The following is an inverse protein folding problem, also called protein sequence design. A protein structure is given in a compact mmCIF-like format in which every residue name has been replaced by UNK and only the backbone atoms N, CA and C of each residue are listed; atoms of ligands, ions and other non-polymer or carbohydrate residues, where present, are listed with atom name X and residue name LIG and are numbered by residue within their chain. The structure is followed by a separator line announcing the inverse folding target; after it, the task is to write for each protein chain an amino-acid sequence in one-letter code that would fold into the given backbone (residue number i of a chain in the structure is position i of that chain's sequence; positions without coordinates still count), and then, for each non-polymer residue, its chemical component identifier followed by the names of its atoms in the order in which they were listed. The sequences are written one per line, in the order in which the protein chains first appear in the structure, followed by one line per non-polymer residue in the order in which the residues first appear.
data_IF_718366056421
#
_entry.id   IF_718366056421
#
_cell.length_a   1.000
_cell.length_b   1.000
_cell.length_c   1.000
_cell.angle_alpha   90.00
_cell.angle_beta   90.00
_cell.angle_gamma   90.00
#
_symmetry.space_group_name_H-M   'P 1'
#
loop_
_entity.id
_entity.type
_entity.pdbx_description
1 polymer ?
#
# COMPACT_ATOMS: atom_id res chain seq x y z
N UNK A 1 0.97 3.38 15.13
CA UNK A 1 0.82 2.99 13.28
C UNK A 1 -0.66 3.16 12.93
N UNK A 2 -0.76 3.63 11.98
CA UNK A 2 -2.25 3.88 11.04
C UNK A 2 -2.74 2.22 10.82
N UNK A 3 -1.82 1.94 10.05
CA UNK A 3 -2.40 0.55 8.99
C UNK A 3 -1.35 -0.48 9.08
N UNK A 4 -1.26 -1.37 8.83
CA UNK A 4 -0.49 -2.61 8.58
C UNK A 4 -0.78 -3.68 8.11
N UNK A 5 -0.56 -4.04 6.73
CA UNK A 5 -1.22 -4.78 5.76
C UNK A 5 -0.67 -5.00 4.94
N UNK A 6 0.26 -6.10 4.60
CA UNK A 6 0.98 -6.56 3.58
C UNK A 6 0.15 -6.89 2.19
N UNK A 7 0.00 -6.63 0.93
CA UNK A 7 -0.97 -6.68 -0.17
C UNK A 7 -0.49 -7.71 -1.13
N UNK A 8 -1.55 -8.44 -1.75
CA UNK A 8 -1.46 -9.35 -3.11
C UNK A 8 -2.49 -9.54 -4.33
N UNK A 9 -2.63 -8.99 -5.14
CA UNK A 9 -3.80 -8.73 -5.59
C UNK A 9 -3.53 -9.68 -7.01
N UNK A 10 -4.46 -11.30 -7.38
CA UNK A 10 -4.44 -11.59 -8.49
C UNK A 10 -5.53 -10.92 -9.66
N UNK A 11 -5.06 -11.41 -10.68
CA UNK A 11 -5.74 -11.67 -11.90
C UNK A 11 -6.86 -12.68 -12.26
N UNK A 12 -7.93 -12.62 -11.83
CA UNK A 12 -8.25 -14.17 -12.99
C UNK A 12 -9.62 -13.39 -13.52
N UNK A 13 -10.45 -13.99 -14.76
CA UNK A 13 -10.69 -13.98 -15.88
C UNK A 13 -11.81 -14.67 -15.60
N UNK A 14 -13.50 -14.19 -16.40
CA UNK A 14 -14.35 -15.16 -17.04
C UNK A 14 -14.92 -15.02 -18.33
N UNK A 15 -15.80 -15.90 -18.72
CA UNK A 15 -16.43 -15.68 -19.93
C UNK A 15 -17.01 -14.24 -20.39
N UNK A 16 -17.87 -14.09 -19.22
CA UNK A 16 -18.65 -12.46 -19.29
C UNK A 16 -18.01 -11.64 -17.98
N UNK A 17 -18.67 -10.51 -18.02
CA UNK A 17 -18.40 -9.38 -17.02
C UNK A 17 -19.17 -9.98 -16.00
N UNK A 18 -20.40 -9.94 -15.86
CA UNK A 18 -21.89 -10.50 -15.00
C UNK A 18 -21.10 -12.01 -14.29
N UNK A 19 -20.63 -12.96 -15.04
CA UNK A 19 -19.53 -13.79 -14.24
C UNK A 19 -18.70 -13.39 -13.28
N UNK A 20 -17.91 -12.43 -14.12
CA UNK A 20 -16.62 -11.91 -12.83
C UNK A 20 -17.44 -11.26 -11.80
N UNK A 21 -18.89 -10.59 -11.72
CA UNK A 21 -18.87 -9.70 -10.85
C UNK A 21 -19.88 -10.77 -9.81
N UNK A 22 -20.15 -11.73 -10.23
CA UNK A 22 -20.53 -12.67 -9.48
C UNK A 22 -19.82 -13.26 -8.22
N UNK A 23 -17.97 -13.24 -8.86
CA UNK A 23 -16.89 -13.67 -7.47
C UNK A 23 -17.02 -12.53 -7.19
N UNK A 24 -17.12 -10.95 -7.63
CA UNK A 24 -16.86 -9.53 -6.24
C UNK A 24 -17.71 -9.65 -5.43
N UNK A 25 -18.75 -9.88 -5.69
CA UNK A 25 -20.32 -9.62 -4.85
C UNK A 25 -19.88 -11.08 -3.81
N UNK A 26 -19.69 -12.39 -4.33
CA UNK A 26 -18.97 -13.48 -3.21
C UNK A 26 -18.01 -12.85 -2.54
N UNK A 27 -16.79 -12.78 -2.66
CA UNK A 27 -15.89 -12.06 -2.28
C UNK A 27 -15.60 -11.01 -1.49
N UNK A 28 -16.45 -10.01 -1.75
CA UNK A 28 -17.10 -8.75 -0.78
C UNK A 28 -18.41 -8.78 0.36
N UNK A 29 -18.67 -9.72 0.03
CA UNK A 29 -19.69 -10.40 1.22
C UNK A 29 -19.53 -10.97 2.43
N UNK A 30 -20.07 -9.89 3.12
CA UNK A 30 -19.52 -10.00 5.00
C UNK A 30 -19.38 -11.74 5.36
N UNK A 31 -20.43 -12.12 4.82
CA UNK A 31 -20.92 -13.48 5.44
C UNK A 31 -20.04 -14.82 4.83
N UNK A 32 -19.17 -14.25 3.66
CA UNK A 32 -18.02 -15.47 3.02
C UNK A 32 -17.06 -14.71 3.48
N UNK A 33 -16.62 -13.95 4.30
CA UNK A 33 -15.25 -13.01 4.42
C UNK A 33 -14.98 -14.15 5.76
N UNK A 34 -15.98 -14.74 6.64
CA UNK A 34 -15.07 -15.54 8.16
C UNK A 34 -13.87 -17.01 7.67
N UNK A 35 -14.90 -17.55 6.21
CA UNK A 35 -14.35 -19.17 5.64
C UNK A 35 -13.35 -18.27 4.91
N UNK A 36 -13.38 -17.63 3.97
CA UNK A 36 -12.20 -16.71 2.99
C UNK A 36 -10.92 -16.85 3.99
N UNK A 37 -11.09 -16.51 5.20
CA UNK A 37 -10.23 -15.70 6.20
C UNK A 37 -9.30 -16.99 6.70
N UNK A 38 -10.62 -18.10 7.00
CA UNK A 38 -9.95 -19.17 7.70
C UNK A 38 -9.03 -20.10 6.64
N UNK A 39 -9.43 -19.88 5.21
CA UNK A 39 -9.04 -20.92 4.04
C UNK A 39 -7.35 -19.78 3.72
N UNK A 40 -7.48 -18.77 3.79
CA UNK A 40 -6.15 -17.86 4.08
C UNK A 40 -5.19 -17.75 5.24
N UNK A 41 -5.91 -18.12 6.10
CA UNK A 41 -4.96 -18.03 7.33
C UNK A 41 -4.06 -19.68 7.56
N UNK A 42 -4.85 -20.63 6.90
CA UNK A 42 -4.43 -22.08 6.74
C UNK A 42 -2.88 -21.89 6.47
N UNK A 43 -2.22 -20.91 5.91
CA UNK A 43 -0.91 -20.94 5.13
C UNK A 43 0.02 -20.67 5.91
N UNK A 44 -0.28 -20.01 7.24
CA UNK A 44 0.47 -19.46 8.53
C UNK A 44 0.10 -19.12 9.60
N UNK A 45 0.47 -19.33 10.70
CA UNK A 45 0.31 -19.00 12.30
C UNK A 45 0.12 -17.40 11.99
N UNK A 46 1.08 -16.87 11.22
CA UNK A 46 1.10 -15.33 11.51
C UNK A 46 0.25 -14.92 10.37
N UNK A 47 -0.24 -15.25 9.46
CA UNK A 47 -0.81 -14.40 8.53
C UNK A 47 -2.37 -14.26 8.99
N UNK A 48 -3.00 -13.38 9.09
CA UNK A 48 -4.40 -12.78 9.43
C UNK A 48 -4.61 -11.98 8.22
N UNK A 49 -5.79 -12.84 7.14
CA UNK A 49 -6.72 -12.12 6.50
C UNK A 49 -7.59 -10.99 6.89
N UNK A 50 -6.93 -9.34 6.27
CA UNK A 50 -8.15 -8.14 6.66
C UNK A 50 -8.94 -7.82 5.84
N UNK A 51 -8.66 -7.83 4.67
CA UNK A 51 -9.52 -7.47 3.66
C UNK A 51 -9.74 -8.08 2.17
N UNK A 52 -10.32 -7.88 1.36
CA UNK A 52 -10.26 -8.00 0.33
C UNK A 52 -10.98 -7.32 -0.73
N UNK A 53 -10.50 -6.29 -1.95
CA UNK A 53 -11.01 -5.67 -2.10
C UNK A 53 -10.76 -5.79 -3.39
N UNK A 54 -12.03 -5.86 -4.39
CA UNK A 54 -12.41 -6.28 -5.91
C UNK A 54 -12.32 -5.50 -6.74
N UNK A 55 -11.85 -5.11 -8.03
CA UNK A 55 -11.92 -4.14 -9.25
C UNK A 55 -12.18 -5.00 -10.14
N UNK A 56 -13.08 -4.78 -10.95
CA UNK A 56 -13.81 -5.00 -12.58
C UNK A 56 -13.07 -4.55 -13.66
N UNK A 57 -12.40 -5.28 -14.52
CA UNK A 57 -12.23 -4.52 -15.62
C UNK A 57 -12.16 -5.69 -17.01
N UNK A 58 -14.00 -5.34 -17.42
CA UNK A 58 -14.75 -6.23 -18.44
C UNK A 58 -15.02 -7.46 -17.82
N UNK A 59 -14.61 -8.54 -18.34
CA UNK A 59 -14.48 -9.80 -17.65
C UNK A 59 -13.28 -10.43 -17.34
N UNK A 60 -12.25 -9.64 -16.90
CA UNK A 60 -11.26 -9.80 -15.64
C UNK A 60 -11.57 -9.16 -14.24
N UNK A 61 -11.31 -9.62 -13.22
CA UNK A 61 -11.43 -9.49 -11.91
C UNK A 61 -9.96 -9.29 -11.08
N UNK A 62 -9.44 -8.24 -10.64
CA UNK A 62 -8.31 -7.95 -9.67
C UNK A 62 -8.73 -7.89 -8.43
N UNK A 63 -7.99 -8.96 -7.30
CA UNK A 63 -8.44 -8.90 -6.03
C UNK A 63 -7.50 -9.03 -5.40
N UNK A 64 -7.39 -7.70 -4.60
CA UNK A 64 -6.73 -7.13 -3.83
C UNK A 64 -6.67 -7.17 -2.33
N UNK A 65 -5.98 -8.75 -1.90
CA UNK A 65 -6.10 -9.08 -0.76
C UNK A 65 -5.01 -8.42 0.36
N UNK A 66 -5.58 -8.22 1.71
CA UNK A 66 -4.86 -7.55 2.44
C UNK A 66 -4.59 -8.32 4.05
N UNK A 67 -3.34 -8.26 3.89
CA UNK A 67 -2.90 -9.25 4.89
C UNK A 67 -1.97 -9.03 6.12
N UNK A 68 -2.46 -9.35 7.71
CA UNK A 68 -1.23 -9.20 8.82
C UNK A 68 -0.22 -9.82 8.67
N UNK A 69 1.34 -10.18 9.09
CA UNK A 69 2.14 -10.82 8.98
C UNK A 69 3.04 -10.95 9.24
N UNK A 70 3.09 -10.83 10.94
CA UNK A 70 3.90 -10.87 12.00
C UNK A 70 4.94 -9.58 11.48
N UNK A 71 5.80 -9.94 11.96
CA UNK A 71 7.25 -8.88 11.71
C UNK A 71 8.08 -9.36 10.39
N UNK A 72 8.01 -10.21 9.93
CA UNK A 72 8.08 -10.34 8.38
C UNK A 72 7.33 -9.32 7.75
N UNK A 73 8.41 -8.66 6.42
CA UNK A 73 7.55 -8.03 5.23
C UNK A 73 6.53 -8.73 4.54
N UNK A 74 6.40 -9.89 4.61
CA UNK A 74 5.49 -10.90 4.09
C UNK A 74 4.64 -11.18 2.93
N UNK A 75 5.68 -11.36 1.95
CA UNK A 75 5.12 -10.95 0.48
C UNK A 75 4.98 -12.49 -0.22
N UNK A 76 6.05 -13.36 0.75
CA UNK A 76 5.98 -14.75 0.14
C UNK A 76 4.25 -15.76 1.07
N UNK A 77 4.38 -14.64 2.64
CA UNK A 77 2.96 -15.25 3.06
C UNK A 77 1.82 -14.85 3.08
N UNK A 78 1.63 -13.83 2.46
CA UNK A 78 0.40 -13.48 1.47
C UNK A 78 0.18 -13.95 0.38
N UNK A 79 0.87 -14.20 -0.34
CA UNK A 79 0.91 -14.86 -1.72
C UNK A 79 0.78 -16.30 -1.62
N UNK A 80 0.81 -17.24 -0.67
CA UNK A 80 0.55 -18.18 -0.40
C UNK A 80 -0.79 -18.82 -0.08
N UNK A 81 -1.47 -17.68 1.07
CA UNK A 81 -2.40 -17.36 1.66
C UNK A 81 -3.72 -17.39 0.46
N UNK A 82 -2.86 -16.13 -0.72
CA UNK A 82 -3.84 -16.43 -1.71
C UNK A 82 -4.34 -17.14 -2.60
N UNK A 83 -3.29 -18.37 -2.90
CA UNK A 83 -2.64 -19.14 -3.72
C UNK A 83 -4.22 -19.89 -2.88
N UNK A 84 -4.27 -20.54 -1.44
CA UNK A 84 -4.78 -21.36 -0.90
C UNK A 84 -6.74 -20.86 -0.83
N UNK A 85 -6.83 -19.37 -1.04
CA UNK A 85 -8.34 -19.18 -1.28
C UNK A 85 -8.60 -18.84 -2.83
N UNK A 86 -7.67 -19.12 -4.32
CA UNK A 86 -7.81 -19.28 -5.84
C UNK A 86 -8.44 -20.59 -5.41
N UNK A 87 -6.89 -21.82 -4.72
CA UNK A 87 -7.54 -22.89 -5.16
C UNK A 87 -8.86 -23.36 -4.25
N UNK A 88 -9.13 -22.89 -3.45
CA UNK A 88 -10.65 -23.00 -2.56
C UNK A 88 -12.05 -22.70 -3.48
N UNK A 89 -11.62 -21.34 -4.32
CA UNK A 89 -12.51 -20.47 -5.10
C UNK A 89 -13.02 -21.80 -6.12
N UNK A 90 -12.52 -22.58 -6.98
CA UNK A 90 -12.46 -23.28 -7.93
C UNK A 90 -12.81 -24.16 -7.69
N UNK A 91 -14.12 -24.40 -6.51
CA UNK A 91 -14.85 -25.63 -6.42
C UNK A 91 -15.87 -25.12 -7.12
N UNK A 92 -16.79 -23.42 -6.43
CA UNK A 92 -18.00 -22.94 -6.92
C UNK A 92 -17.64 -22.08 -8.37
N UNK A 93 -16.47 -21.82 -8.47
CA UNK A 93 -16.16 -21.15 -10.00
C UNK A 93 -14.99 -22.16 -10.64
N UNK A 94 -15.55 -22.99 -11.08
CA UNK A 94 -14.69 -23.76 -12.12
C UNK A 94 -14.46 -23.13 -13.31
N UNK A 95 -15.15 -22.45 -13.61
CA UNK A 95 -14.88 -21.47 -14.87
C UNK A 95 -14.01 -20.20 -14.63
N UNK A 96 -13.55 -20.04 -13.29
CA UNK A 96 -12.09 -19.15 -13.27
C UNK A 96 -10.88 -19.48 -13.68
N UNK A 97 -10.46 -18.48 -14.86
CA UNK A 97 -9.02 -18.47 -15.25
C UNK A 97 -8.10 -17.81 -14.38
N UNK A 98 -7.43 -18.44 -13.84
CA UNK A 98 -6.30 -17.58 -13.20
C UNK A 98 -5.19 -17.45 -13.84
N UNK A 99 -5.50 -16.01 -14.18
CA UNK A 99 -3.83 -15.23 -15.19
C UNK A 99 -2.92 -14.90 -14.42
N UNK A 100 -3.19 -14.58 -13.48
CA UNK A 100 -1.65 -14.75 -12.49
C UNK A 100 -2.09 -14.07 -11.07
N UNK A 101 -0.95 -14.96 -10.18
CA UNK A 101 -1.09 -14.44 -8.34
C UNK A 101 -0.91 -12.83 -8.50
N UNK A 102 -0.42 -12.46 -9.75
CA UNK A 102 0.01 -11.01 -9.30
C UNK A 102 -0.46 -10.29 -10.82
N UNK A 103 -1.52 -9.45 -10.95
CA UNK A 103 -2.26 -8.71 -11.78
C UNK A 103 -1.78 -7.03 -11.62
N UNK A 104 -0.82 -6.73 -11.11
CA UNK A 104 -0.05 -5.61 -10.39
C UNK A 104 -1.05 -4.44 -10.08
N UNK A 105 -2.81 -4.88 -9.61
CA UNK A 105 -2.91 -4.46 -8.49
C UNK A 105 -2.49 -4.54 -6.90
N UNK A 106 -1.74 -5.24 -6.90
CA UNK A 106 -0.91 -5.17 -5.48
C UNK A 106 -0.46 -3.59 -4.79
N UNK A 107 0.04 -2.98 -5.18
CA UNK A 107 1.28 -2.46 -6.49
C UNK A 107 2.51 -3.05 -5.63
N UNK A 108 2.98 -3.96 -6.39
CA UNK A 108 4.51 -4.39 -6.16
C UNK A 108 5.76 -3.76 -6.74
N UNK A 109 6.77 -2.93 -6.15
CA UNK A 109 7.66 -1.98 -6.95
C UNK A 109 7.18 -1.17 -8.03
N UNK A 110 6.08 -0.78 -7.92
CA UNK A 110 5.65 0.25 -9.27
C UNK A 110 4.86 1.31 -8.21
N UNK A 111 4.82 2.45 -9.05
CA UNK A 111 4.38 3.66 -8.43
C UNK A 111 2.73 3.61 -8.90
N UNK A 112 2.31 3.54 -7.57
CA UNK A 112 0.61 2.87 -7.84
C UNK A 112 -0.30 4.06 -7.21
N UNK A 113 -1.74 5.07 -7.30
CA UNK A 113 -2.30 5.31 -6.38
C UNK A 113 -2.70 4.64 -5.73
N UNK A 114 -3.29 3.17 -5.78
CA UNK A 114 -3.99 2.59 -4.70
C UNK A 114 -2.99 2.57 -3.41
N UNK A 115 -1.77 2.19 -3.68
CA UNK A 115 -0.71 2.11 -2.35
C UNK A 115 -0.93 3.59 -2.27
N UNK A 116 -0.89 4.73 -2.51
CA UNK A 116 -1.40 5.76 -1.82
C UNK A 116 -2.44 5.97 -0.93
N UNK A 117 -3.56 5.67 -1.82
CA UNK A 117 -4.80 5.83 -1.21
C UNK A 117 -5.19 4.97 0.39
N UNK A 118 -5.00 3.81 -0.29
CA UNK A 118 -5.17 2.49 0.51
C UNK A 118 -4.38 2.06 1.43
N UNK A 119 -2.91 2.18 1.86
CA UNK A 119 -1.80 1.45 1.94
C UNK A 119 -0.93 0.79 1.35
N UNK A 120 0.05 0.20 1.91
CA UNK A 120 0.57 -1.45 1.42
C UNK A 120 1.90 -1.33 2.43
N UNK A 121 1.50 -2.23 3.09
CA UNK A 121 2.33 -2.73 4.32
C UNK A 121 2.22 -1.78 5.64
N UNK A 122 3.36 -1.21 5.97
CA UNK A 122 3.23 0.01 7.30
C UNK A 122 2.71 1.49 7.01
N UNK A 123 1.35 2.18 7.38
CA UNK A 123 1.22 3.32 7.28
C UNK A 123 1.52 4.07 8.52
N UNK A 124 2.32 4.83 8.22
CA UNK A 124 2.95 5.68 9.41
C UNK A 124 3.13 7.39 9.42
N UNK A 125 2.81 8.08 10.53
CA UNK A 125 2.32 9.49 10.73
C UNK A 125 3.57 9.94 11.26
N UNK A 126 4.13 10.95 11.68
CA UNK A 126 5.21 11.54 12.27
C UNK A 126 5.49 13.20 12.54
N UNK A 127 5.41 13.54 13.73
CA UNK A 127 5.73 15.05 13.48
C UNK A 127 6.63 15.73 14.74
N UNK A 128 6.85 16.59 14.95
CA UNK A 128 8.12 17.34 15.85
C UNK A 128 7.98 19.05 16.01
N UNK A 129 8.18 19.39 16.57
CA UNK A 129 8.06 21.28 16.79
C UNK A 129 9.42 21.68 17.32
N UNK A 130 10.08 21.91 16.02
CA UNK A 130 11.22 22.83 16.02
C UNK A 130 11.37 24.11 16.73
N UNK A 131 12.04 24.67 17.68
CA UNK A 131 11.76 26.04 18.51
C UNK A 131 12.62 27.26 17.22
N UNK A 132 12.12 28.41 16.67
CA UNK A 132 12.61 29.35 15.87
C UNK A 132 13.96 29.46 16.30
N UNK A 133 14.95 29.44 17.60
CA UNK A 133 16.30 29.28 18.16
C UNK A 133 17.17 28.41 17.78
N UNK A 134 16.53 27.21 17.13
CA UNK A 134 17.25 25.65 16.59
C UNK A 134 17.07 25.96 15.11
N UNK A 135 16.01 26.66 14.27
CA UNK A 135 15.58 26.89 13.06
C UNK A 135 16.87 27.72 12.69
N UNK A 136 17.02 28.72 13.28
CA UNK A 136 18.55 29.61 13.20
C UNK A 136 18.92 29.47 13.50
N UNK A 137 19.73 28.91 14.37
CA UNK A 137 20.99 28.58 14.82
C UNK A 137 21.26 27.47 14.26
N UNK A 138 20.69 26.24 13.86
CA UNK A 138 20.72 24.55 13.41
C UNK A 138 20.95 24.75 11.45
N UNK A 139 19.39 25.23 11.47
CA UNK A 139 19.02 24.92 9.94
C UNK A 139 19.50 25.98 9.24
N UNK A 140 19.79 27.56 9.53
CA UNK A 140 20.46 28.20 9.15
C UNK A 140 19.12 28.74 8.06
N UNK A 141 18.19 29.52 8.62
CA UNK A 141 17.10 29.74 7.98
C UNK A 141 15.86 30.56 8.98
N UNK A 142 14.81 30.63 8.44
CA UNK A 142 13.84 31.23 9.28
C UNK A 142 12.23 30.66 9.14
N UNK A 143 11.81 30.24 9.94
CA UNK A 143 10.29 29.50 9.80
C UNK A 143 9.24 29.87 8.95
N UNK A 144 9.38 31.25 8.61
CA UNK A 144 8.27 31.31 7.55
C UNK A 144 9.07 31.00 5.96
N UNK A 145 10.14 31.14 5.73
CA UNK A 145 11.02 30.64 4.70
C UNK A 145 10.65 29.21 4.32
N UNK A 146 10.95 28.44 5.67
CA UNK A 146 10.90 26.62 5.58
C UNK A 146 9.42 26.39 5.65
N UNK A 147 8.59 27.43 5.94
CA UNK A 147 6.91 27.15 5.34
C UNK A 147 7.00 27.42 4.00
N UNK A 148 6.60 28.38 3.53
CA UNK A 148 6.93 28.52 2.08
C UNK A 148 7.36 27.72 1.35
N UNK A 149 8.75 27.69 1.57
CA UNK A 149 9.50 26.14 0.69
C UNK A 149 8.60 25.10 0.81
N UNK A 150 7.88 24.46 1.94
CA UNK A 150 7.22 23.41 1.48
C UNK A 150 6.52 23.59 0.96
N UNK A 151 5.25 24.64 0.97
CA UNK A 151 4.33 25.08 0.01
C UNK A 151 4.34 24.83 -1.28
N UNK A 152 5.58 25.60 -1.60
CA UNK A 152 5.75 26.16 -3.08
C UNK A 152 6.68 24.82 -3.49
N UNK A 153 7.58 24.05 -2.97
CA UNK A 153 8.08 22.86 -3.61
C UNK A 153 7.55 21.67 -3.28
N UNK A 154 7.35 21.19 -1.99
CA UNK A 154 6.77 19.96 -1.75
C UNK A 154 5.06 19.63 -2.14
N UNK A 155 4.16 20.79 -2.14
CA UNK A 155 3.24 20.42 -2.53
C UNK A 155 2.41 21.17 -3.31
N UNK A 156 2.78 22.38 -3.93
CA UNK A 156 2.77 23.03 -5.43
C UNK A 156 3.34 22.55 -6.34
N UNK A 157 4.68 22.24 -6.03
CA UNK A 157 5.90 21.48 -7.10
C UNK A 157 5.10 20.50 -7.15
N UNK A 158 5.59 19.38 -6.96
CA UNK A 158 4.76 18.12 -6.72
C UNK A 158 3.60 18.02 -7.48
N UNK A 159 2.74 19.05 -7.44
CA UNK A 159 1.23 18.78 -8.34
C UNK A 159 1.23 19.40 -9.32
N UNK A 160 1.93 20.55 -9.79
CA UNK A 160 2.62 20.33 -11.14
C UNK A 160 3.20 19.68 -11.68
N UNK A 161 4.26 18.83 -11.54
CA UNK A 161 5.11 17.60 -11.55
C UNK A 161 3.65 16.38 -12.09
N UNK A 162 2.56 16.78 -11.42
CA UNK A 162 1.71 15.24 -11.61
C UNK A 162 2.64 14.10 -10.94
N UNK A 163 3.26 14.54 -9.61
CA UNK A 163 3.71 13.66 -8.81
C UNK A 163 2.92 12.21 -7.99
N UNK A 164 2.73 11.53 -7.88
CA UNK A 164 2.12 10.30 -7.49
C UNK A 164 3.00 10.10 -6.09
N UNK A 165 2.16 10.63 -5.13
CA UNK A 165 2.47 9.79 -3.10
C UNK A 165 3.98 10.62 -3.29
N UNK A 166 4.37 11.94 -4.13
CA UNK A 166 5.94 12.01 -3.98
C UNK A 166 5.91 13.71 -3.48
N UNK A 167 5.00 14.18 -2.59
CA UNK A 167 5.10 15.20 -1.65
C UNK A 167 5.78 15.72 -0.76
N UNK A 168 7.64 15.16 -0.85
CA UNK A 168 8.69 15.55 0.07
C UNK A 168 9.93 16.07 -0.50
N UNK A 169 10.82 16.08 -0.27
CA UNK A 169 11.86 16.72 -0.74
C UNK A 169 12.72 14.98 -1.08
N UNK A 170 13.09 14.79 -0.04
CA UNK A 170 14.36 13.46 -0.31
C UNK A 170 13.50 11.86 0.62
N UNK A 171 12.78 11.92 0.96
CA UNK A 171 12.11 10.73 1.21
C UNK A 171 12.91 9.36 1.08
N UNK A 172 12.62 8.97 -0.33
CA UNK A 172 13.69 8.26 -0.71
C UNK A 172 15.20 8.17 -0.52
N UNK A 173 15.78 9.07 0.00
CA UNK A 173 17.06 8.63 0.25
C UNK A 173 17.50 7.95 1.80
N UNK A 174 16.46 8.61 2.39
CA UNK A 174 16.44 7.52 4.02
C UNK A 174 16.12 6.32 3.97
N UNK A 175 14.90 6.00 3.50
CA UNK A 175 14.42 5.05 3.13
C UNK A 175 15.52 3.86 2.29
N UNK A 176 16.20 4.26 0.97
CA UNK A 176 17.16 3.47 0.42
C UNK A 176 18.25 3.61 1.60
N UNK A 177 18.61 4.29 2.29
CA UNK A 177 19.69 4.15 3.55
C UNK A 177 19.51 3.34 4.37
N UNK A 178 18.73 3.33 4.94
CA UNK A 178 17.72 2.56 5.93
C UNK A 178 17.47 0.89 5.06
N UNK A 179 17.11 0.76 4.28
CA UNK A 179 16.67 0.10 3.52
C UNK A 179 17.58 -1.36 3.38
N UNK A 180 19.04 -0.37 2.66
CA UNK A 180 20.09 -1.11 2.50
C UNK A 180 21.05 -1.99 3.63
N UNK A 181 20.75 -0.60 4.75
CA UNK A 181 21.44 -1.08 5.90
C UNK A 181 20.98 -2.19 6.56
N UNK A 182 19.85 -2.07 6.65
CA UNK A 182 19.06 -3.27 7.28
C UNK A 182 18.54 -4.25 6.78
N UNK A 183 19.05 -4.70 5.84
CA UNK A 183 18.81 -5.86 4.60
C UNK A 183 17.19 -5.75 4.29
N UNK A 184 16.74 -4.99 4.01
CA UNK A 184 15.30 -4.73 3.22
C UNK A 184 15.77 -5.03 1.76
N UNK A 185 14.63 -4.99 0.99
CA UNK A 185 14.35 -5.33 -0.43
C UNK A 185 14.59 -3.58 -0.59
N UNK A 186 15.50 -3.54 -1.53
CA UNK A 186 15.66 -2.08 -2.11
C UNK A 186 14.76 -1.20 -3.04
N UNK A 187 14.06 -2.19 -3.91
CA UNK A 187 13.42 -2.31 -4.87
C UNK A 187 12.12 -2.09 -4.39
N UNK A 188 11.61 -1.80 -3.75
CA UNK A 188 10.19 -1.60 -2.79
C UNK A 188 10.62 -0.10 -2.06
N UNK A 189 11.36 0.72 -2.31
CA UNK A 189 12.15 2.14 -1.83
C UNK A 189 10.88 2.80 -3.33
N UNK A 190 10.17 2.31 -4.42
CA UNK A 190 9.32 3.05 -5.07
C UNK A 190 7.90 2.88 -4.17
N UNK A 191 7.49 2.09 -3.64
CA UNK A 191 6.44 2.38 -2.89
C UNK A 191 6.34 2.76 -1.66
N UNK A 192 7.60 2.31 -1.20
CA UNK A 192 7.88 2.94 0.58
C UNK A 192 8.21 4.32 0.79
N UNK A 193 8.77 4.77 -0.39
CA UNK A 193 8.94 6.25 -0.35
C UNK A 193 8.09 7.21 -0.40
N UNK A 194 6.68 6.31 -0.75
CA UNK A 194 5.79 7.58 -0.68
C UNK A 194 5.78 8.29 0.30
N UNK A 195 5.43 10.09 0.58
CA UNK A 195 5.16 10.92 1.30
C UNK A 195 4.78 12.06 1.76
N UNK A 196 4.24 12.51 2.16
CA UNK A 196 3.41 13.81 2.05
C UNK A 196 4.27 14.61 3.68
N UNK A 197 5.16 15.98 3.20
CA UNK A 197 5.16 16.86 4.12
C UNK A 197 4.51 17.89 4.70
N UNK A 198 4.47 18.09 5.51
CA UNK A 198 3.45 19.54 5.83
C UNK A 198 4.14 20.13 6.80
N UNK A 199 4.02 21.45 6.72
CA UNK A 199 4.97 22.44 7.76
C UNK A 199 3.83 23.57 7.95
N UNK A 200 3.69 23.72 9.00
CA UNK A 200 3.00 25.04 9.72
C UNK A 200 3.87 26.06 10.86
N UNK A 201 3.36 27.30 10.73
CA UNK A 201 3.69 28.42 11.86
C UNK A 201 2.95 27.75 12.72
N UNK A 202 3.84 27.86 14.00
CA UNK A 202 2.71 27.46 15.51
C UNK A 202 3.18 28.41 16.63
N UNK A 203 2.04 28.61 17.70
CA UNK A 203 2.89 29.33 18.74
C UNK A 203 3.70 30.84 18.16
N UNK A 204 2.80 31.72 17.64
CA UNK A 204 3.34 32.76 17.47
C UNK A 204 4.46 33.25 16.04
N UNK A 205 5.19 31.87 15.94
CA UNK A 205 6.36 31.95 15.02
C UNK A 205 6.27 30.13 14.94
#
# INVERSE_FOLDING_TARGET
LLKDGMTRAPVVRFATAERASQLKFYLEDAINFDTLSVVFNKSSRFARLQNIQCSIAGKNLYIRFTCSTGDAMGMNMVSKGVQNVLDYLQNDFPDMDVIGISGNFCSNKKPAAVNWIEGRGKSVVCEAVITEDVVKKVLKTTVPALVELNMLKNLTGSAIAGALGGFNAHAANIVSAVFIATGQDPAQNIESSHCITMMEAVNDG
#
